data_IF_226901223233
#
_entry.id   IF_226901223233
#
_cell.length_a   1.000
_cell.length_b   1.000
_cell.length_c   1.000
_cell.angle_alpha   90.00
_cell.angle_beta   90.00
_cell.angle_gamma   90.00
#
_symmetry.space_group_name_H-M   'P 1'
#
loop_
_entity.id
_entity.type
_entity.pdbx_description
1 polymer ?
#
# COMPACT_ATOMS: atom_id res chain seq x y z
N UNK A 1 6.71 -12.32 9.31
CA UNK A 1 7.48 -12.02 7.95
C UNK A 1 8.51 -10.87 8.22
N UNK A 2 9.19 -10.30 7.79
CA UNK A 2 9.36 -8.99 7.87
C UNK A 2 9.68 -8.26 6.69
N UNK A 3 9.36 -6.90 7.03
CA UNK A 3 8.67 -5.98 5.92
C UNK A 3 9.47 -5.87 4.75
N UNK A 4 10.42 -6.07 4.49
CA UNK A 4 11.37 -6.04 3.88
C UNK A 4 11.61 -7.31 3.15
N UNK A 5 10.62 -8.35 3.01
CA UNK A 5 10.84 -9.72 2.61
C UNK A 5 9.26 -9.45 1.91
N UNK A 6 8.24 -8.99 2.68
CA UNK A 6 7.12 -8.38 1.60
C UNK A 6 7.60 -7.24 0.82
N UNK A 7 8.04 -6.27 1.05
CA UNK A 7 8.19 -5.48 0.23
C UNK A 7 9.21 -5.82 -1.37
N UNK A 8 10.06 -7.15 -1.36
CA UNK A 8 11.39 -7.56 -2.16
C UNK A 8 9.76 -8.57 -3.14
N UNK A 9 9.16 -9.27 -2.42
CA UNK A 9 7.95 -10.32 -3.02
C UNK A 9 6.95 -9.33 -3.27
N UNK A 10 6.99 -8.20 -3.50
CA UNK A 10 5.68 -7.10 -4.04
C UNK A 10 6.38 -6.41 -4.98
N UNK A 11 8.07 -6.49 -5.07
CA UNK A 11 8.94 -5.55 -6.44
C UNK A 11 8.78 -4.16 -6.23
N UNK A 12 8.44 -4.01 -4.94
CA UNK A 12 8.53 -2.19 -4.40
C UNK A 12 10.11 -2.02 -4.03
N UNK A 13 10.67 -1.32 -4.18
CA UNK A 13 11.53 -0.57 -3.78
C UNK A 13 11.45 0.81 -2.62
N UNK A 14 10.59 1.26 -2.99
CA UNK A 14 10.17 2.76 -2.91
C UNK A 14 9.18 2.02 -1.71
N UNK A 15 8.94 3.03 -0.18
CA UNK A 15 8.06 2.66 0.73
C UNK A 15 8.00 4.13 1.18
N UNK A 16 6.67 4.71 2.27
CA UNK A 16 6.37 5.60 2.82
C UNK A 16 6.30 4.69 4.20
N UNK A 17 7.37 4.54 5.78
CA UNK A 17 6.67 4.83 6.97
C UNK A 17 6.12 6.08 7.62
N UNK A 18 4.84 5.53 8.06
CA UNK A 18 4.44 6.67 9.07
C UNK A 18 3.34 6.00 9.81
N UNK A 19 3.95 6.21 11.56
CA UNK A 19 3.08 6.12 12.64
C UNK A 19 3.47 4.36 12.52
N UNK A 20 4.60 4.07 12.18
CA UNK A 20 4.61 2.44 12.33
C UNK A 20 3.95 1.45 10.94
N UNK A 21 3.32 2.23 9.97
CA UNK A 21 2.51 2.33 8.81
C UNK A 21 3.43 1.73 7.71
N UNK A 22 3.68 1.23 7.06
CA UNK A 22 4.45 1.28 5.58
C UNK A 22 3.53 1.21 4.53
N UNK A 23 3.65 2.32 4.14
CA UNK A 23 2.73 2.49 2.69
C UNK A 23 3.61 2.53 1.47
N UNK A 24 3.02 1.54 0.36
CA UNK A 24 3.62 1.48 -1.36
C UNK A 24 2.66 2.49 -1.76
N UNK A 25 3.34 3.03 -3.16
CA UNK A 25 2.30 3.83 -4.16
C UNK A 25 2.66 2.92 -5.48
N UNK A 26 1.38 2.55 -5.91
CA UNK A 26 1.38 1.61 -7.00
C UNK A 26 1.00 2.39 -7.97
N UNK A 27 1.36 2.17 -9.72
CA UNK A 27 0.72 2.48 -10.40
C UNK A 27 -0.48 1.80 -11.00
N UNK A 28 -1.86 2.41 -11.55
CA UNK A 28 -2.97 2.29 -11.39
C UNK A 28 -2.91 0.41 -11.77
N UNK A 29 -2.16 0.46 -13.35
CA UNK A 29 -1.96 -0.87 -13.90
C UNK A 29 -1.58 -1.71 -13.33
N UNK A 30 -0.68 -1.58 -12.05
CA UNK A 30 -0.06 -2.73 -11.22
C UNK A 30 -1.26 -3.25 -10.09
N UNK A 31 -1.86 -2.68 -9.82
CA UNK A 31 -2.61 -2.81 -8.49
C UNK A 31 -3.70 -4.07 -8.45
N UNK A 32 -4.02 -4.76 -9.89
CA UNK A 32 -4.66 -6.10 -9.56
C UNK A 32 -3.25 -7.06 -9.30
N UNK A 33 -2.16 -7.33 -10.12
CA UNK A 33 -1.08 -8.17 -9.54
C UNK A 33 -0.35 -7.95 -7.98
N UNK A 34 -0.65 -6.71 -7.86
CA UNK A 34 -0.05 -6.35 -6.64
C UNK A 34 -1.03 -6.96 -5.43
N UNK A 35 -2.32 -7.24 -5.35
CA UNK A 35 -3.10 -7.65 -4.66
C UNK A 35 -3.43 -8.98 -4.59
N UNK A 36 -3.40 -9.25 -6.00
CA UNK A 36 -2.93 -11.07 -6.20
C UNK A 36 -1.75 -11.32 -4.89
N UNK A 37 -0.46 -10.46 -5.84
CA UNK A 37 0.86 -11.43 -4.61
C UNK A 37 0.51 -10.96 -3.67
N UNK A 38 -0.36 -9.88 -2.59
CA UNK A 38 -0.46 -10.14 -1.78
C UNK A 38 -1.16 -11.44 -0.85
N UNK A 39 -2.55 -11.74 -1.62
CA UNK A 39 -3.07 -13.27 -1.20
C UNK A 39 -2.27 -13.84 -1.49
N UNK A 40 -1.25 -13.99 -2.15
CA UNK A 40 0.10 -15.42 -2.14
C UNK A 40 0.64 -15.19 -0.93
N UNK A 41 1.07 -13.98 -0.66
CA UNK A 41 1.95 -13.75 0.67
C UNK A 41 1.10 -14.38 1.98
N UNK A 42 -0.41 -14.63 1.80
CA UNK A 42 -1.11 -14.80 3.10
C UNK A 42 -1.76 -13.77 3.68
N UNK A 43 -2.11 -12.39 2.77
CA UNK A 43 -2.85 -11.06 3.58
C UNK A 43 -4.12 -11.61 3.17
N UNK A 44 -5.06 -12.28 4.07
CA UNK A 44 -6.58 -13.08 3.78
C UNK A 44 -7.26 -11.99 4.39
N UNK A 45 -7.18 -10.43 4.82
CA UNK A 45 -8.10 -9.58 5.32
C UNK A 45 -8.18 -8.49 4.67
N UNK A 46 -9.15 -7.75 4.06
CA UNK A 46 -8.34 -6.00 3.58
C UNK A 46 -9.49 -5.62 4.88
N UNK A 47 -8.86 -4.87 5.01
CA UNK A 47 -9.16 -4.03 6.62
C UNK A 47 -10.24 -2.32 6.36
N UNK A 48 -9.64 -1.97 4.83
CA UNK A 48 -10.41 -0.97 4.71
C UNK A 48 -10.26 -0.55 3.21
N UNK A 49 -10.72 0.36 2.61
CA UNK A 49 -10.56 0.93 1.64
C UNK A 49 -11.16 2.54 1.68
N UNK A 50 -10.27 3.54 1.04
CA UNK A 50 -10.50 5.39 1.64
C UNK A 50 -9.97 5.77 0.22
N UNK A 51 -10.77 6.60 -0.28
CA UNK A 51 -10.82 6.99 -1.39
C UNK A 51 -9.55 8.76 -0.50
N UNK A 52 -8.69 9.23 -1.47
CA UNK A 52 -7.96 10.43 -1.14
C UNK A 52 -8.37 11.55 -2.17
N UNK A 53 -9.48 12.45 -1.75
CA UNK A 53 -9.56 13.82 -2.41
C UNK A 53 -8.50 14.95 -2.05
N UNK A 54 -7.50 14.88 -3.45
CA UNK A 54 -6.42 15.81 -3.21
C UNK A 54 -6.80 17.66 -3.62
N UNK A 55 -8.16 17.86 -4.28
CA UNK A 55 -8.79 19.15 -4.24
C UNK A 55 -8.25 19.80 -3.27
N UNK A 56 -7.36 20.64 -3.54
CA UNK A 56 -6.98 22.01 -2.70
C UNK A 56 -5.63 22.16 -2.32
N UNK A 57 -5.00 23.13 -1.87
CA UNK A 57 -3.46 23.43 -1.16
C UNK A 57 -3.73 22.83 0.53
N UNK A 58 -5.10 23.10 0.83
CA UNK A 58 -4.71 22.72 2.80
C UNK A 58 -5.06 21.25 3.03
N UNK A 59 -4.61 20.78 4.17
CA UNK A 59 -4.94 19.91 4.64
C UNK A 59 -5.87 19.52 5.40
N UNK A 60 -7.18 18.67 4.74
CA UNK A 60 -8.15 18.65 5.42
C UNK A 60 -8.11 17.31 6.64
N UNK A 61 -8.00 17.60 7.89
CA UNK A 61 -7.86 16.57 9.29
C UNK A 61 -9.72 16.97 9.55
N UNK A 62 -10.22 15.79 8.95
CA UNK A 62 -11.85 14.96 10.07
C UNK A 62 -11.26 14.64 10.83
#
# INVERSE_FOLDING_TARGET
MSIETDLQALGQKKHVEFRGETTINVGLSALYPILERCKELGYEMLLDISSLDHLGEEPRFE
#
